data_IF_272215765326
#
_entry.id   IF_272215765326
#
_cell.length_a   1.000
_cell.length_b   1.000
_cell.length_c   1.000
_cell.angle_alpha   90.00
_cell.angle_beta   90.00
_cell.angle_gamma   90.00
#
_symmetry.space_group_name_H-M   'P 1'
#
loop_
_entity.id
_entity.type
_entity.pdbx_description
1 polymer ?
#
# COMPACT_ATOMS: atom_id res chain seq x y z
N UNK A 1 0.21 6.67 -12.32
CA UNK A 1 -1.25 7.09 -12.32
C UNK A 1 -2.65 6.18 -12.89
N UNK A 2 -3.31 5.89 -12.13
CA UNK A 2 -4.47 4.78 -11.91
C UNK A 2 -5.31 5.04 -13.06
N UNK A 3 -5.40 4.61 -14.40
CA UNK A 3 -6.12 4.63 -15.61
C UNK A 3 -6.81 2.80 -15.39
N UNK A 4 -7.86 3.01 -14.25
CA UNK A 4 -8.56 1.81 -14.36
C UNK A 4 -9.66 1.72 -15.57
N UNK A 5 -9.17 0.86 -16.38
CA UNK A 5 -10.06 1.11 -17.55
C UNK A 5 -11.48 0.88 -16.78
N UNK A 6 -11.75 0.29 -15.97
CA UNK A 6 -13.31 0.22 -15.41
C UNK A 6 -13.96 1.46 -14.87
N UNK A 7 -13.34 2.12 -14.36
CA UNK A 7 -13.81 3.47 -13.77
C UNK A 7 -13.69 3.95 -14.83
N UNK A 8 -13.27 4.40 -15.48
CA UNK A 8 -13.31 5.70 -17.07
C UNK A 8 -14.75 5.03 -17.84
N UNK A 9 -14.40 3.44 -17.96
CA UNK A 9 -15.97 3.00 -18.74
C UNK A 9 -17.13 3.37 -18.37
N UNK A 10 -17.27 2.91 -16.56
CA UNK A 10 -18.42 3.13 -15.33
C UNK A 10 -18.25 4.72 -15.60
N UNK A 11 -17.87 5.51 -15.51
CA UNK A 11 -18.06 7.09 -15.76
C UNK A 11 -18.77 7.72 -16.89
N UNK A 12 -17.42 7.25 -18.30
CA UNK A 12 -18.26 7.63 -19.53
C UNK A 12 -19.92 7.09 -19.94
N UNK A 13 -20.31 5.72 -19.58
CA UNK A 13 -21.37 5.33 -19.54
C UNK A 13 -22.32 6.32 -19.06
N UNK A 14 -22.20 6.22 -17.48
CA UNK A 14 -23.10 6.62 -16.27
C UNK A 14 -23.19 8.67 -16.70
N UNK A 15 -21.77 8.64 -17.34
CA UNK A 15 -22.10 10.70 -17.66
C UNK A 15 -23.29 10.85 -19.05
N UNK A 16 -23.31 9.55 -20.16
CA UNK A 16 -23.63 9.41 -20.79
C UNK A 16 -25.48 9.18 -21.04
N UNK A 17 -25.75 7.90 -19.98
CA UNK A 17 -26.61 7.96 -19.19
C UNK A 17 -27.61 9.06 -18.84
N UNK A 18 -26.88 9.79 -18.34
CA UNK A 18 -27.38 10.89 -16.97
C UNK A 18 -27.64 12.37 -18.28
N UNK A 19 -26.78 12.52 -19.18
CA UNK A 19 -27.08 13.33 -20.41
C UNK A 19 -28.06 12.64 -21.38
N UNK A 20 -28.45 11.83 -21.61
CA UNK A 20 -29.81 11.45 -22.08
C UNK A 20 -30.98 11.54 -21.61
N UNK A 21 -30.91 10.78 -20.00
CA UNK A 21 -32.13 11.60 -19.09
C UNK A 21 -32.27 13.17 -19.13
N UNK A 22 -31.26 13.78 -18.43
CA UNK A 22 -31.46 15.29 -18.66
C UNK A 22 -31.88 15.76 -19.72
N UNK A 23 -31.82 15.54 -21.19
CA UNK A 23 -32.43 15.93 -22.12
C UNK A 23 -33.25 15.52 -22.69
N UNK A 24 -33.85 14.06 -22.28
CA UNK A 24 -34.62 14.05 -23.14
C UNK A 24 -36.02 14.30 -22.38
N UNK A 25 -36.78 15.31 -22.91
CA UNK A 25 -37.63 16.10 -22.53
C UNK A 25 -39.14 15.07 -23.06
N UNK A 26 -39.79 14.29 -22.26
CA UNK A 26 -40.49 13.65 -22.75
C UNK A 26 -42.09 14.40 -23.24
N UNK A 27 -42.00 15.37 -22.43
CA UNK A 27 -43.09 16.56 -22.91
C UNK A 27 -43.14 17.82 -23.23
N UNK A 28 -44.04 18.51 -24.14
CA UNK A 28 -43.56 19.70 -25.45
C UNK A 28 -43.60 21.19 -24.15
N UNK A 29 -43.86 20.99 -23.11
CA UNK A 29 -43.85 22.48 -22.21
C UNK A 29 -42.64 22.17 -21.84
N UNK A 30 -41.50 21.15 -21.50
CA UNK A 30 -40.15 21.56 -20.80
C UNK A 30 -39.61 22.62 -21.58
N UNK A 31 -38.70 23.30 -20.48
CA UNK A 31 -38.59 24.31 -20.77
C UNK A 31 -36.90 23.65 -20.26
N UNK A 32 -35.93 23.87 -21.59
CA UNK A 32 -34.50 23.17 -21.14
C UNK A 32 -33.85 24.36 -20.00
N UNK A 33 -34.36 24.21 -18.86
CA UNK A 33 -33.62 24.99 -17.94
C UNK A 33 -33.16 23.99 -16.73
N UNK A 34 -31.81 23.35 -17.10
CA UNK A 34 -31.07 22.74 -16.38
C UNK A 34 -29.80 23.33 -16.91
N UNK A 35 -29.52 23.47 -14.87
CA UNK A 35 -28.29 24.36 -15.05
C UNK A 35 -27.40 23.48 -15.08
N UNK A 36 -27.39 22.21 -15.51
CA UNK A 36 -26.32 20.89 -15.67
C UNK A 36 -25.79 21.17 -17.66
N UNK A 37 -24.79 21.31 -16.99
CA UNK A 37 -23.56 21.56 -18.45
C UNK A 37 -23.65 20.84 -19.38
N UNK A 38 -23.86 21.59 -20.51
CA UNK A 38 -24.43 21.43 -22.12
C UNK A 38 -22.81 20.48 -22.61
N UNK A 39 -21.87 20.79 -22.32
CA UNK A 39 -20.74 20.39 -22.66
C UNK A 39 -20.30 18.87 -21.98
N UNK A 40 -20.02 17.82 -22.51
CA UNK A 40 -19.70 16.44 -21.92
C UNK A 40 -18.69 16.51 -21.14
N UNK A 41 -17.63 17.59 -21.44
CA UNK A 41 -16.24 17.28 -20.28
C UNK A 41 -16.58 18.03 -19.60
N UNK A 42 -17.30 18.84 -19.31
CA UNK A 42 -18.23 19.41 -18.16
C UNK A 42 -19.35 18.48 -17.40
N UNK A 43 -20.11 17.97 -17.90
CA UNK A 43 -20.64 16.78 -17.61
C UNK A 43 -20.00 15.95 -16.42
N UNK A 44 -18.99 15.31 -17.21
CA UNK A 44 -17.85 14.26 -17.05
C UNK A 44 -17.07 14.94 -15.68
N UNK A 45 -17.21 16.32 -15.56
CA UNK A 45 -16.28 16.56 -13.89
C UNK A 45 -17.49 16.65 -12.93
N UNK A 46 -18.92 17.06 -13.53
CA UNK A 46 -19.86 16.92 -12.90
C UNK A 46 -20.17 16.18 -12.20
N UNK A 47 -20.65 15.07 -13.14
CA UNK A 47 -20.50 13.65 -12.62
C UNK A 47 -19.39 13.21 -11.65
N UNK A 48 -17.90 13.27 -11.59
CA UNK A 48 -16.93 13.23 -10.50
C UNK A 48 -17.33 13.72 -9.27
N UNK A 49 -18.09 15.23 -9.45
CA UNK A 49 -18.48 15.64 -7.95
C UNK A 49 -19.34 15.21 -7.57
N UNK A 50 -20.34 14.30 -8.15
CA UNK A 50 -21.39 13.96 -7.76
C UNK A 50 -21.21 12.78 -7.02
N UNK A 51 -20.24 11.48 -8.11
CA UNK A 51 -19.71 10.46 -7.03
C UNK A 51 -18.64 10.43 -6.20
N UNK A 52 -18.05 12.05 -5.97
CA UNK A 52 -17.40 12.00 -4.39
C UNK A 52 -18.54 12.75 -3.79
N UNK A 53 -19.63 12.62 -3.51
CA UNK A 53 -21.07 13.10 -2.81
C UNK A 53 -21.25 14.77 -2.89
N UNK A 54 -20.48 15.15 -3.48
CA UNK A 54 -20.64 17.04 -3.89
C UNK A 54 -22.17 16.74 -4.74
N UNK A 55 -22.80 17.08 -4.31
CA UNK A 55 -24.66 17.58 -5.19
C UNK A 55 -25.07 18.99 -5.41
N UNK A 56 -23.82 20.11 -4.69
CA UNK A 56 -24.44 21.35 -4.99
C UNK A 56 -24.82 21.54 -6.64
N UNK A 57 -23.95 20.86 -7.73
CA UNK A 57 -24.69 21.18 -9.03
C UNK A 57 -25.26 20.46 -9.54
N UNK A 58 -26.31 19.79 -9.10
CA UNK A 58 -27.83 18.91 -9.62
C UNK A 58 -28.48 18.78 -8.50
N UNK A 59 -28.28 20.11 -7.24
CA UNK A 59 -29.31 20.03 -6.12
C UNK A 59 -30.52 20.57 -6.46
N UNK A 60 -30.82 21.33 -7.59
CA UNK A 60 -32.17 21.84 -8.58
C UNK A 60 -32.52 20.77 -9.15
N UNK A 61 -31.74 20.11 -9.89
CA UNK A 61 -32.63 18.90 -10.69
C UNK A 61 -32.57 17.38 -9.81
N UNK A 62 -32.39 17.45 -8.63
CA UNK A 62 -32.67 16.28 -8.04
C UNK A 62 -34.15 16.75 -6.97
N UNK A 63 -34.48 18.40 -6.94
CA UNK A 63 -35.99 18.53 -6.27
C UNK A 63 -36.66 18.52 -7.57
N UNK A 64 -36.38 17.97 -8.85
CA UNK A 64 -37.99 17.94 -9.71
C UNK A 64 -38.03 16.45 -9.57
N UNK A 65 -39.40 15.94 -9.87
CA UNK A 65 -39.86 14.87 -9.29
C UNK A 65 -39.44 13.98 -10.86
N UNK A 66 -37.78 13.96 -11.30
CA UNK A 66 -38.19 12.87 -12.10
C UNK A 66 -37.26 11.72 -11.29
N UNK A 67 -38.13 10.50 -11.26
CA UNK A 67 -38.20 9.37 -10.25
C UNK A 67 -36.77 8.53 -10.75
N UNK A 68 -36.83 8.46 -12.19
CA UNK A 68 -35.63 7.95 -13.38
C UNK A 68 -34.53 8.21 -13.04
N UNK A 69 -33.98 9.87 -12.67
CA UNK A 69 -32.57 10.40 -12.17
C UNK A 69 -32.45 9.86 -11.11
N UNK A 70 -32.96 9.79 -9.89
CA UNK A 70 -32.97 9.60 -8.39
C UNK A 70 -32.56 7.87 -8.51
N UNK A 71 -33.45 7.04 -9.22
CA UNK A 71 -33.01 5.63 -9.47
C UNK A 71 -31.71 4.95 -10.22
N UNK A 72 -31.20 6.20 -11.27
CA UNK A 72 -29.85 5.90 -12.18
C UNK A 72 -28.64 6.33 -10.83
N UNK A 73 -28.84 7.62 -10.09
CA UNK A 73 -28.23 7.83 -8.56
C UNK A 73 -27.89 6.75 -7.72
N UNK A 74 -29.08 6.36 -7.41
CA UNK A 74 -28.90 5.11 -6.50
C UNK A 74 -28.28 3.74 -7.04
N UNK A 75 -28.77 3.48 -7.95
CA UNK A 75 -27.40 2.09 -8.88
C UNK A 75 -26.52 2.51 -8.92
N UNK A 76 -26.00 3.95 -9.42
CA UNK A 76 -24.56 4.15 -9.02
C UNK A 76 -23.86 4.19 -7.80
N UNK A 77 -24.44 5.07 -6.96
CA UNK A 77 -23.57 5.09 -5.39
C UNK A 77 -23.95 3.22 -5.03
N UNK A 78 -24.71 2.41 -5.57
CA UNK A 78 -24.26 1.17 -5.00
C UNK A 78 -23.24 0.30 -5.81
N UNK A 79 -23.43 0.37 -7.00
CA UNK A 79 -22.14 -0.43 -7.92
C UNK A 79 -20.99 0.40 -7.79
N UNK A 80 -20.87 1.58 -7.27
CA UNK A 80 -19.26 2.38 -6.80
C UNK A 80 -19.10 1.79 -5.81
N UNK A 81 -19.58 2.31 -4.77
CA UNK A 81 -19.17 1.86 -3.17
C UNK A 81 -19.49 0.78 -2.39
N UNK A 82 -20.42 -0.06 -3.47
CA UNK A 82 -20.75 -1.47 -3.05
C UNK A 82 -19.96 -2.70 -3.26
N UNK A 83 -20.40 -2.43 -4.74
CA UNK A 83 -19.52 -3.33 -5.29
C UNK A 83 -17.91 -2.36 -5.68
N UNK A 84 -17.53 -2.08 -6.24
CA UNK A 84 -15.87 -1.65 -6.54
C UNK A 84 -15.11 -1.36 -5.12
N UNK A 85 -15.76 -0.82 -3.85
CA UNK A 85 -15.10 -1.24 -2.84
C UNK A 85 -14.52 -2.46 -2.39
N UNK A 86 -15.65 -3.09 -2.38
CA UNK A 86 -15.08 -4.76 -1.95
C UNK A 86 -14.19 -5.26 -2.98
N UNK A 87 -14.31 -5.18 -3.88
CA UNK A 87 -13.68 -5.16 -5.40
C UNK A 87 -12.25 -5.38 -5.17
N UNK A 88 -11.65 -4.10 -4.54
CA UNK A 88 -10.92 -2.65 -4.27
C UNK A 88 -10.08 -3.89 -2.72
N UNK A 89 -10.58 -3.70 -1.83
CA UNK A 89 -10.38 -4.87 -0.82
C UNK A 89 -10.06 -5.45 -1.23
N UNK A 90 -10.51 -6.93 -1.79
CA UNK A 90 -10.35 -8.33 -2.10
C UNK A 90 -9.38 -8.26 -3.14
N UNK A 91 -8.84 -7.20 -4.19
CA UNK A 91 -7.98 -7.31 -4.77
C UNK A 91 -6.82 -6.77 -3.90
N UNK A 92 -6.62 -5.72 -3.06
CA UNK A 92 -5.55 -5.14 -1.99
C UNK A 92 -5.45 -6.44 -1.49
N UNK A 93 -6.40 -7.06 -0.52
CA UNK A 93 -5.50 -7.89 0.34
C UNK A 93 -5.19 -9.43 -0.57
N UNK A 94 -5.36 -9.91 -1.15
CA UNK A 94 -4.88 -10.84 -2.39
C UNK A 94 -3.08 -10.15 -2.92
N UNK A 95 -3.21 -8.63 -3.20
CA UNK A 95 -2.08 -8.12 -3.74
C UNK A 95 -1.19 -8.65 -2.59
N UNK A 96 -1.33 -7.83 -1.66
CA UNK A 96 -0.77 -7.90 -0.30
C UNK A 96 -0.34 -9.73 0.23
N UNK A 97 -1.01 -9.94 0.18
CA UNK A 97 -0.71 -12.31 0.55
C UNK A 97 0.47 -12.18 -0.87
N UNK A 98 0.13 -12.22 -2.10
CA UNK A 98 0.94 -12.49 -2.93
C UNK A 98 2.36 -11.41 -2.61
N UNK A 99 2.49 -10.32 -2.08
CA UNK A 99 3.35 -9.46 -1.85
C UNK A 99 4.20 -9.93 -0.50
N UNK A 100 3.68 -10.86 0.47
CA UNK A 100 4.03 -10.85 2.01
C UNK A 100 5.19 -12.59 2.09
N UNK A 101 5.48 -12.80 0.78
CA UNK A 101 6.61 -13.84 0.29
C UNK A 101 7.81 -12.91 -0.33
N UNK A 102 7.78 -11.99 -0.88
CA UNK A 102 8.65 -11.18 -1.22
C UNK A 102 9.01 -9.99 -1.44
N UNK A 103 8.55 -9.00 -0.33
CA UNK A 103 8.36 -7.95 -0.46
C UNK A 103 9.58 -8.06 0.55
N UNK A 104 9.90 -8.82 1.11
CA UNK A 104 11.67 -8.31 2.22
C UNK A 104 12.72 -8.40 1.04
N UNK A 105 12.33 -8.99 0.31
CA UNK A 105 13.42 -9.36 -0.74
C UNK A 105 13.42 -8.10 -1.60
N UNK A 106 12.47 -7.85 -1.71
CA UNK A 106 12.02 -6.49 -2.97
C UNK A 106 12.68 -5.33 -2.61
N UNK A 107 12.33 -5.28 -0.82
CA UNK A 107 12.83 -3.85 -0.13
C UNK A 107 14.17 -4.01 0.14
N UNK A 108 15.13 -5.79 0.72
CA UNK A 108 16.37 -5.27 0.60
C UNK A 108 17.02 -4.67 -0.55
N UNK A 109 16.80 -5.38 -1.70
CA UNK A 109 17.42 -4.60 -3.45
C UNK A 109 16.78 -3.46 -3.38
N UNK A 110 15.83 -3.25 -3.01
CA UNK A 110 15.44 -1.76 -3.32
C UNK A 110 16.74 -0.73 -2.62
N UNK A 111 17.21 -0.96 -1.42
CA UNK A 111 17.96 -0.61 -0.19
C UNK A 111 19.44 -0.41 -0.72
N UNK A 112 19.80 -1.97 -0.89
CA UNK A 112 21.18 -2.16 -2.01
C UNK A 112 21.18 -1.17 -3.01
N UNK A 113 20.50 -1.20 -4.07
CA UNK A 113 20.43 -0.35 -4.65
C UNK A 113 20.84 1.25 -4.78
N UNK A 114 19.70 1.74 -3.38
CA UNK A 114 19.77 3.26 -3.03
C UNK A 114 21.59 3.07 -2.68
N UNK A 115 21.57 2.38 -1.56
CA UNK A 115 23.09 2.67 -1.20
C UNK A 115 24.30 2.66 -2.24
N UNK A 116 24.23 1.22 -3.63
CA UNK A 116 25.27 1.67 -4.53
C UNK A 116 25.24 2.50 -5.53
N UNK A 117 23.67 3.42 -5.71
CA UNK A 117 23.90 4.59 -6.22
C UNK A 117 24.16 5.90 -5.45
N UNK A 118 23.77 6.06 -4.34
CA UNK A 118 24.64 6.84 -3.52
C UNK A 118 26.19 7.00 -3.31
N UNK A 119 26.46 5.76 -3.42
CA UNK A 119 28.09 5.03 -2.86
C UNK A 119 28.69 5.92 -4.77
N UNK A 120 27.90 5.18 -5.27
CA UNK A 120 28.50 6.01 -6.88
C UNK A 120 28.51 7.18 -7.30
N UNK A 121 27.76 7.56 -6.44
CA UNK A 121 27.70 9.28 -6.54
C UNK A 121 28.99 10.21 -5.43
N UNK A 122 28.68 9.76 -4.61
CA UNK A 122 30.07 10.14 -3.74
C UNK A 122 31.38 9.60 -4.20
N UNK A 123 31.86 8.70 -4.75
CA UNK A 123 33.33 8.23 -5.10
C UNK A 123 33.44 9.29 -5.55
N UNK A 124 32.89 10.04 -6.34
CA UNK A 124 33.30 11.23 -6.78
C UNK A 124 34.18 12.72 -6.57
N UNK A 125 33.56 12.65 -5.25
CA UNK A 125 34.41 13.26 -4.23
C UNK A 125 35.93 13.21 -3.41
N UNK A 126 36.53 14.44 -4.00
CA UNK A 126 37.53 14.39 -3.03
C UNK A 126 37.55 14.42 -1.78
N UNK A 127 38.42 13.82 -1.32
CA UNK A 127 38.62 13.94 0.65
C UNK A 127 37.33 13.53 1.06
N UNK A 128 36.78 13.11 0.28
CA UNK A 128 35.01 12.57 0.92
C UNK A 128 35.23 10.94 1.90
N UNK A 129 36.18 10.18 1.50
CA UNK A 129 36.32 8.91 1.96
C UNK A 129 37.56 9.21 3.02
N UNK A 130 38.45 9.99 3.01
CA UNK A 130 39.39 10.06 3.91
C UNK A 130 39.05 10.91 5.54
N UNK A 131 38.04 11.44 5.33
CA UNK A 131 37.31 12.31 6.40
C UNK A 131 36.33 11.77 7.05
N UNK A 132 35.35 10.81 6.35
CA UNK A 132 34.14 9.78 6.83
C UNK A 132 34.61 8.25 7.29
N UNK A 133 34.39 7.75 8.58
CA UNK A 133 34.65 6.09 8.38
C UNK A 133 33.01 5.60 8.05
N UNK A 134 32.01 6.65 7.23
CA UNK A 134 31.06 6.29 7.26
C UNK A 134 31.00 4.62 6.08
N UNK A 135 31.98 4.88 5.40
CA UNK A 135 31.69 3.62 4.77
C UNK A 135 32.68 2.37 5.45
N UNK A 136 32.19 1.23 5.26
CA UNK A 136 33.49 -0.01 5.62
C UNK A 136 34.68 -0.11 4.34
N UNK A 137 35.90 -0.53 4.89
CA UNK A 137 36.78 -0.54 3.78
C UNK A 137 36.74 -1.31 2.45
N UNK A 138 35.80 -2.92 3.11
CA UNK A 138 35.16 -3.45 1.84
C UNK A 138 33.70 -3.92 1.88
N UNK A 139 33.53 -3.53 0.83
CA UNK A 139 32.19 -3.09 0.46
C UNK A 139 31.69 -4.99 -0.20
N UNK A 140 31.09 -5.96 0.03
CA UNK A 140 30.63 -7.16 -0.01
C UNK A 140 29.07 -6.72 -1.37
N UNK A 141 29.75 -6.62 -1.95
CA UNK A 141 28.76 -6.72 -3.66
C UNK A 141 28.14 -7.80 -3.25
N UNK A 142 26.57 -8.10 -3.04
CA UNK A 142 25.89 -9.90 -3.10
C UNK A 142 25.98 -10.08 -4.42
N UNK A 143 27.09 -10.84 -4.68
CA UNK A 143 27.53 -10.92 -6.12
C UNK A 143 26.88 -12.52 -6.31
N UNK A 144 26.09 -13.19 -6.92
CA UNK A 144 25.69 -14.27 -6.92
C UNK A 144 27.22 -15.41 -7.72
N UNK A 145 26.98 -16.70 -6.90
CA UNK A 145 28.18 -17.52 -7.52
C UNK A 145 28.38 -17.74 -8.67
N UNK A 146 27.79 -17.66 -9.53
CA UNK A 146 27.71 -17.29 -11.03
C UNK A 146 28.66 -16.23 -11.26
N UNK A 147 28.09 -14.71 -10.70
CA UNK A 147 28.86 -13.53 -11.65
C UNK A 147 29.82 -13.07 -10.84
N UNK A 148 30.15 -14.23 -9.70
CA UNK A 148 31.99 -14.33 -9.21
C UNK A 148 32.84 -15.03 -9.86
N UNK A 149 32.12 -15.98 -10.39
CA UNK A 149 32.91 -17.22 -11.28
C UNK A 149 32.86 -16.29 -12.59
N UNK A 150 32.24 -15.65 -13.39
CA UNK A 150 32.36 -15.02 -14.60
C UNK A 150 33.38 -13.65 -14.20
N UNK A 151 33.34 -13.31 -13.43
CA UNK A 151 34.37 -12.05 -13.06
C UNK A 151 35.79 -12.68 -13.20
N UNK A 152 36.06 -13.78 -12.25
CA UNK A 152 37.26 -14.10 -12.14
C UNK A 152 37.48 -15.13 -13.33
N UNK A 153 36.77 -15.22 -14.47
CA UNK A 153 36.97 -16.08 -15.80
C UNK A 153 37.34 -14.90 -16.66
N UNK A 154 37.14 -13.08 -16.24
CA UNK A 154 37.54 -12.46 -17.37
C UNK A 154 38.95 -12.20 -16.51
N UNK A 155 39.20 -11.84 -15.61
CA UNK A 155 40.56 -10.90 -14.97
C UNK A 155 41.21 -12.13 -14.99
N UNK A 156 41.52 -13.55 -14.62
CA UNK A 156 42.59 -14.32 -14.82
C UNK A 156 42.62 -14.46 -16.02
N UNK A 157 42.02 -14.03 -16.97
CA UNK A 157 42.99 -13.80 -18.57
C UNK A 157 43.91 -12.45 -18.63
N UNK A 158 43.46 -11.77 -18.22
CA UNK A 158 44.07 -10.25 -18.30
C UNK A 158 45.33 -10.19 -17.37
N UNK A 159 45.20 -10.71 -16.16
CA UNK A 159 46.86 -10.96 -15.68
C UNK A 159 48.36 -11.35 -15.56
N UNK A 160 47.82 -12.12 -17.10
CA UNK A 160 49.09 -12.55 -17.88
C UNK A 160 49.59 -11.65 -19.19
N UNK A 161 49.23 -10.30 -19.28
CA UNK A 161 49.33 -9.76 -19.88
C UNK A 161 49.61 -8.07 -19.77
N UNK A 162 49.11 -7.29 -18.62
CA UNK A 162 49.50 -6.03 -18.47
C UNK A 162 49.12 -5.46 -16.73
N UNK A 163 50.12 -5.73 -16.08
CA UNK A 163 49.99 -5.01 -14.52
C UNK A 163 51.31 -5.00 -14.42
N UNK A 164 51.84 -3.77 -13.51
CA UNK A 164 52.91 -3.02 -13.32
C UNK A 164 54.70 -4.27 -12.94
N UNK A 165 55.39 -4.02 -13.29
CA UNK A 165 56.78 -4.73 -12.81
C UNK A 165 56.84 -4.17 -11.29
N UNK A 166 56.30 -5.04 -10.80
CA UNK A 166 56.86 -4.63 -8.70
C UNK A 166 58.18 -5.53 -8.43
N UNK A 167 59.19 -5.01 -8.57
CA UNK A 167 60.71 -5.52 -7.87
C UNK A 167 61.21 -6.67 -7.56
N UNK A 168 61.73 -7.58 -8.23
CA UNK A 168 61.98 -8.85 -7.51
C UNK A 168 63.13 -8.96 -6.03
N UNK A 169 62.91 -8.27 -5.19
CA UNK A 169 63.72 -7.90 -3.96
C UNK A 169 62.86 -8.45 -2.69
N UNK A 170 62.36 -9.19 -2.39
CA UNK A 170 61.81 -10.13 -1.07
C UNK A 170 61.99 -11.50 -1.48
N UNK A 171 62.46 -12.00 -0.64
CA UNK A 171 62.96 -13.33 -0.36
C UNK A 171 62.01 -14.16 -0.42
N UNK A 172 61.85 -16.30 -1.34
CA UNK A 172 61.20 -17.05 -1.48
C UNK A 172 60.55 -17.03 0.35
N UNK A 173 59.30 -16.68 0.14
CA UNK A 173 58.62 -17.24 1.57
C UNK A 173 58.21 -18.72 1.13
N UNK A 174 58.98 -19.62 1.76
CA UNK A 174 58.32 -21.34 1.35
C UNK A 174 56.87 -21.48 1.66
N UNK A 175 56.17 -22.03 1.25
CA UNK A 175 54.80 -22.45 1.43
C UNK A 175 54.95 -23.77 2.34
N UNK A 176 54.84 -23.61 3.32
CA UNK A 176 55.18 -24.78 4.18
C UNK A 176 53.81 -24.83 4.64
N UNK A 177 53.47 -26.85 3.78
CA UNK A 177 52.39 -27.40 3.77
C UNK A 177 51.97 -28.30 5.08
N UNK A 178 51.89 -27.80 6.26
CA UNK A 178 51.30 -28.51 7.50
C UNK A 178 50.68 -27.82 8.82
N UNK A 179 49.55 -27.87 9.09
CA UNK A 179 49.28 -27.52 10.38
C UNK A 179 48.89 -25.90 11.11
N UNK A 180 47.76 -25.73 10.00
CA UNK A 180 46.39 -25.00 11.16
C UNK A 180 45.30 -24.92 10.21
N UNK A 181 44.83 -26.77 11.09
CA UNK A 181 43.33 -26.34 11.34
C UNK A 181 43.12 -25.92 12.26
N UNK A 182 42.83 -24.50 12.06
CA UNK A 182 42.47 -23.58 13.03
C UNK A 182 40.58 -23.50 12.77
N UNK A 183 40.01 -24.28 13.16
CA UNK A 183 38.56 -24.73 13.91
C UNK A 183 37.67 -23.74 12.97
N UNK A 184 37.10 -24.10 12.00
CA UNK A 184 35.52 -23.38 11.51
C UNK A 184 34.48 -23.19 12.77
N UNK A 185 34.23 -23.79 13.89
CA UNK A 185 34.01 -24.00 15.04
C UNK A 185 33.62 -22.97 15.86
N UNK A 186 34.99 -22.31 15.80
CA UNK A 186 34.73 -20.94 16.47
C UNK A 186 33.73 -19.48 16.11
N UNK A 187 33.72 -19.25 14.86
CA UNK A 187 33.20 -18.28 14.48
C UNK A 187 31.32 -18.99 14.45
N UNK A 188 31.04 -19.86 14.60
CA UNK A 188 29.67 -20.57 15.00
C UNK A 188 29.30 -20.08 16.60
N UNK A 189 30.69 -20.26 17.44
CA UNK A 189 29.53 -19.82 18.80
C UNK A 189 29.79 -17.97 18.75
N UNK A 190 30.49 -17.43 17.75
CA UNK A 190 29.89 -15.79 18.29
C UNK A 190 28.73 -15.11 17.08
N UNK A 191 28.21 -16.25 16.50
CA UNK A 191 27.15 -15.49 16.17
C UNK A 191 25.70 -16.19 17.16
N UNK A 192 25.87 -16.97 17.79
CA UNK A 192 24.85 -17.58 18.38
C UNK A 192 23.82 -16.80 19.97
N UNK A 193 24.79 -15.92 20.32
CA UNK A 193 25.15 -14.76 21.43
C UNK A 193 23.55 -13.65 20.95
N UNK A 194 23.87 -13.13 19.83
CA UNK A 194 22.90 -12.01 19.37
C UNK A 194 21.99 -12.67 18.98
N UNK A 195 21.30 -13.75 18.00
CA UNK A 195 20.30 -14.40 18.51
C UNK A 195 19.58 -15.12 18.86
N UNK A 196 20.13 -15.31 20.49
CA UNK A 196 19.07 -15.18 21.49
C UNK A 196 18.68 -14.31 22.27
N UNK A 197 19.56 -13.37 22.41
CA UNK A 197 19.25 -12.14 23.01
C UNK A 197 17.86 -12.02 22.19
N UNK A 198 17.99 -11.41 20.74
CA UNK A 198 16.83 -11.19 19.79
C UNK A 198 15.94 -11.85 19.73
N UNK A 199 16.28 -13.37 20.31
CA UNK A 199 15.08 -13.93 20.29
C UNK A 199 13.55 -13.87 21.42
N UNK A 200 14.72 -13.52 22.43
CA UNK A 200 14.51 -12.98 24.28
C UNK A 200 13.36 -11.85 23.81
N UNK A 201 13.99 -10.88 23.32
CA UNK A 201 12.92 -9.42 23.30
C UNK A 201 11.41 -9.49 22.51
N UNK A 202 12.31 -10.67 20.91
CA UNK A 202 11.48 -10.96 19.97
C UNK A 202 9.98 -11.56 21.09
N UNK A 203 9.82 -12.51 21.89
CA UNK A 203 8.99 -13.12 22.87
C UNK A 203 8.55 -12.21 23.54
N UNK A 204 9.03 -11.11 24.66
CA UNK A 204 8.71 -10.14 25.23
C UNK A 204 7.86 -9.46 24.81
N UNK A 205 7.90 -8.73 23.76
CA UNK A 205 7.77 -8.25 22.30
C UNK A 205 5.68 -8.77 21.90
N UNK A 206 6.55 -10.32 21.97
CA UNK A 206 5.13 -11.03 21.72
C UNK A 206 3.86 -10.87 22.86
N UNK A 207 4.58 -11.17 23.64
CA UNK A 207 3.78 -11.55 25.15
C UNK A 207 3.21 -9.80 25.41
N UNK A 208 3.76 -8.87 25.22
CA UNK A 208 3.11 -7.51 25.55
C UNK A 208 1.99 -7.48 24.28
N UNK A 209 2.41 -7.62 22.97
CA UNK A 209 1.47 -7.62 21.81
C UNK A 209 0.21 -7.88 22.37
N UNK A 210 0.16 -9.11 22.71
CA UNK A 210 -1.15 -9.97 22.77
C UNK A 210 -1.86 -10.00 24.19
N UNK A 211 -0.50 -9.19 24.95
CA UNK A 211 -1.99 -8.42 26.33
C UNK A 211 -2.70 -7.08 25.80
N UNK A 212 -2.09 -6.64 24.44
CA UNK A 212 -2.42 -5.00 24.38
C UNK A 212 -3.80 -5.70 23.26
N UNK A 213 -4.08 -6.85 22.77
CA UNK A 213 -4.80 -6.92 22.03
C UNK A 213 -5.84 -7.82 22.97
N UNK A 214 -5.94 -8.00 23.63
CA UNK A 214 -6.35 -9.03 25.08
C UNK A 214 -7.33 -7.71 25.74
N UNK A 215 -6.54 -6.81 25.94
CA UNK A 215 -6.84 -5.71 26.67
C UNK A 215 -8.16 -4.54 25.79
N UNK A 216 -7.89 -4.61 24.08
CA UNK A 216 -8.40 -4.00 23.50
C UNK A 216 -9.77 -4.99 23.13
N UNK A 217 -9.64 -6.59 23.30
CA UNK A 217 -11.23 -6.57 23.01
C UNK A 217 -11.89 -6.81 23.89
N UNK A 218 -11.34 -6.84 25.02
CA UNK A 218 -12.12 -6.27 26.70
C UNK A 218 -12.84 -5.07 26.84
N UNK A 219 -11.51 -3.95 26.12
CA UNK A 219 -12.53 -2.65 25.92
C UNK A 219 -14.03 -2.20 24.94
N UNK A 220 -13.48 -3.39 23.67
CA UNK A 220 -14.76 -2.90 22.61
C UNK A 220 -15.71 -3.61 22.84
N UNK A 221 -15.36 -5.01 23.65
CA UNK A 221 -16.53 -5.98 24.24
C UNK A 221 -17.66 -4.75 25.31
N UNK A 222 -17.10 -3.93 26.41
CA UNK A 222 -17.66 -3.08 26.93
C UNK A 222 -18.06 -1.90 25.84
N UNK A 223 -17.53 -1.70 25.00
CA UNK A 223 -18.24 -0.35 23.93
C UNK A 223 -19.63 -0.96 23.68
N UNK A 224 -19.72 -2.09 22.70
CA UNK A 224 -20.67 -2.84 22.80
C UNK A 224 -21.94 -3.34 22.92
N UNK A 225 -21.13 -3.62 24.23
CA UNK A 225 -22.16 -3.47 25.64
C UNK A 225 -23.05 -2.76 25.83
N UNK A 226 -22.25 -1.48 25.97
CA UNK A 226 -22.84 -0.37 26.57
C UNK A 226 -23.86 0.77 24.95
N UNK A 227 -23.18 0.43 24.14
CA UNK A 227 -24.18 0.41 22.63
C UNK A 227 -25.49 -0.10 22.90
N UNK A 228 -25.64 -1.90 22.78
CA UNK A 228 -26.46 -2.46 22.87
C UNK A 228 -27.37 -1.85 24.09
N UNK A 229 -27.03 -1.58 24.71
CA UNK A 229 -28.08 -1.04 26.42
C UNK A 229 -28.86 0.13 25.98
N UNK A 230 -27.88 1.34 24.79
CA UNK A 230 -28.57 2.67 24.36
C UNK A 230 -29.66 1.98 22.89
N UNK A 231 -29.16 1.10 22.42
CA UNK A 231 -30.38 0.78 21.48
C UNK A 231 -31.40 0.26 22.48
N UNK A 232 -31.24 -0.42 23.28
CA UNK A 232 -32.75 -1.04 23.70
C UNK A 232 -33.81 0.23 24.74
N UNK A 233 -32.53 1.01 25.10
CA UNK A 233 -33.60 2.25 25.98
C UNK A 233 -34.16 2.77 24.74
N UNK A 234 -33.17 3.50 23.29
CA UNK A 234 -33.95 4.17 22.23
C UNK A 234 -35.47 3.47 21.38
N UNK A 235 -34.77 1.46 21.63
CA UNK A 235 -36.46 1.11 21.43
C UNK A 235 -37.78 1.44 21.82
N UNK A 236 -37.03 1.12 23.42
CA UNK A 236 -38.38 1.81 24.30
C UNK A 236 -38.89 2.87 23.99
N UNK A 237 -38.09 3.67 24.31
CA UNK A 237 -38.16 5.23 23.76
C UNK A 237 -39.36 5.16 23.07
N UNK A 238 -39.06 4.82 21.50
CA UNK A 238 -39.67 4.58 20.25
C UNK A 238 -41.31 3.65 20.55
N UNK A 239 -40.95 2.72 21.26
CA UNK A 239 -42.23 2.16 21.43
C UNK A 239 -43.94 2.92 22.52
N UNK A 240 -43.32 3.62 23.24
CA UNK A 240 -43.77 4.42 24.18
C UNK A 240 -44.80 5.48 23.28
N UNK A 241 -43.60 5.91 22.31
CA UNK A 241 -43.64 7.06 21.46
C UNK A 241 -45.14 6.97 20.74
N UNK A 242 -45.07 5.66 20.17
CA UNK A 242 -45.70 4.81 19.35
C UNK A 242 -47.32 4.69 20.04
N UNK A 243 -47.23 4.02 20.79
CA UNK A 243 -48.46 3.63 21.95
C UNK A 243 -49.40 4.62 22.36
N UNK A 244 -49.01 6.23 22.72
CA UNK A 244 -49.05 7.67 23.32
C UNK A 244 -49.87 8.02 21.84
N UNK A 245 -49.00 8.03 20.88
CA UNK A 245 -49.80 8.66 19.36
C UNK A 245 -50.96 7.66 18.91
N UNK A 246 -51.05 6.44 18.97
CA UNK A 246 -52.09 5.77 18.47
C UNK A 246 -53.51 6.30 19.67
N UNK A 247 -52.95 6.37 20.90
CA UNK A 247 -54.49 6.66 21.77
C UNK A 247 -54.77 8.16 21.30
N UNK A 248 -54.07 9.13 21.45
CA UNK A 248 -54.43 10.65 20.39
C UNK A 248 -55.39 10.50 19.09
N UNK A 249 -55.08 10.03 18.74
CA UNK A 249 -55.82 9.54 17.27
C UNK A 249 -57.16 8.83 17.44
N UNK A 250 -58.00 8.30 18.27
CA UNK A 250 -58.69 7.35 18.30
C UNK A 250 -60.18 8.53 18.97
N UNK A 251 -60.80 8.34 18.09
CA UNK A 251 -62.19 9.14 18.24
C UNK A 251 -62.78 9.53 19.37
#
# INVERSE_FOLDING_TARGET
MLSSPVLTFGLSSFTTASLYLLRSCPYKSCTLNSKFPSHYYVAITTTLFYASGRYDSVADELDSEDWSLQLLMIAYFFFTVVLMLNVLIALVNQAFDDGNETWRLAWLQNQLYLIENVENLTFHIPGFREHFDYFPDEIYYSATAKEVEDYRARYRADDLSSGPKMDPSADPVELSSADHVVTAATAAVNIERPMQELKGELRENLDKLQGQLQDQRASSGKQIAALQEQMKEMHAMLSVFLKNKNETDAP
#
